data_IF_881468085326
#
_entry.id   IF_881468085326
#
_cell.length_a   1.000
_cell.length_b   1.000
_cell.length_c   1.000
_cell.angle_alpha   90.00
_cell.angle_beta   90.00
_cell.angle_gamma   90.00
#
_symmetry.space_group_name_H-M   'P 1'
#
loop_
_entity.id
_entity.type
_entity.pdbx_description
1 polymer ?
#
# COMPACT_ATOMS: atom_id res chain seq x y z
N UNK A 1 -13.14 -2.51 -6.63
CA UNK A 1 -12.53 -1.14 -6.01
C UNK A 1 -12.27 -1.52 -4.69
N UNK A 2 -11.18 -0.79 -4.21
CA UNK A 2 -10.78 -0.72 -2.84
C UNK A 2 -10.74 0.54 -2.06
N UNK A 3 -10.43 0.52 -0.86
CA UNK A 3 -10.50 1.93 -0.32
C UNK A 3 -8.56 2.48 0.08
N UNK A 4 -8.88 3.49 -0.66
CA UNK A 4 -7.03 4.12 -0.36
C UNK A 4 -6.84 4.59 0.74
N UNK A 5 -5.90 4.80 1.09
CA UNK A 5 -5.08 5.50 2.67
C UNK A 5 -3.82 5.85 2.28
N UNK A 6 -3.74 7.24 2.44
CA UNK A 6 -2.68 8.42 2.87
C UNK A 6 -2.11 7.59 4.44
N UNK A 7 -0.71 7.74 4.48
CA UNK A 7 0.27 7.75 5.47
C UNK A 7 1.15 8.47 5.46
N UNK A 8 0.86 9.44 6.68
CA UNK A 8 1.76 10.69 6.89
C UNK A 8 2.88 10.64 7.39
N UNK A 9 3.28 9.54 8.45
CA UNK A 9 4.62 9.05 8.67
C UNK A 9 5.25 8.82 7.66
N UNK A 10 4.74 7.59 6.77
CA UNK A 10 5.47 7.23 5.25
C UNK A 10 6.05 8.18 4.46
N UNK A 11 5.20 9.24 4.60
CA UNK A 11 4.86 10.40 3.20
C UNK A 11 4.23 9.85 1.86
N UNK A 12 3.34 8.51 2.40
CA UNK A 12 2.39 8.12 1.09
C UNK A 12 1.25 9.03 0.90
N UNK A 13 1.69 10.54 0.44
CA UNK A 13 0.53 11.36 0.05
C UNK A 13 0.39 11.78 -1.77
N UNK A 14 -0.32 12.43 -1.72
CA UNK A 14 -0.71 12.80 -3.15
C UNK A 14 -0.35 12.14 -4.46
N UNK A 15 -1.30 10.69 -4.71
CA UNK A 15 -1.25 9.77 -5.63
C UNK A 15 -0.55 8.58 -5.10
N UNK A 16 0.05 8.50 -4.12
CA UNK A 16 0.54 7.65 -3.47
C UNK A 16 0.00 7.22 -2.50
N UNK A 17 -0.09 5.66 -2.38
CA UNK A 17 -1.13 5.34 -1.32
C UNK A 17 -1.20 4.07 -0.61
N UNK A 18 -1.77 3.39 0.53
CA UNK A 18 -2.13 2.09 0.68
C UNK A 18 -3.49 1.51 0.80
N UNK A 19 -3.50 0.02 0.79
CA UNK A 19 -4.88 -0.38 0.88
C UNK A 19 -4.97 -0.29 2.52
N UNK A 20 -6.11 -0.72 2.76
CA UNK A 20 -7.06 -1.24 3.89
C UNK A 20 -6.01 -2.07 4.52
N UNK A 21 -5.28 -3.19 3.94
CA UNK A 21 -4.06 -4.26 5.36
C UNK A 21 -3.06 -3.70 5.30
N UNK A 22 -2.47 -2.83 4.62
CA UNK A 22 -1.51 -2.20 4.50
C UNK A 22 -1.28 -1.25 5.72
N UNK A 23 -2.42 -0.52 5.70
CA UNK A 23 -2.99 0.44 6.65
C UNK A 23 -2.98 0.06 7.96
N UNK A 24 -3.51 -1.37 8.15
CA UNK A 24 -3.36 -1.85 9.24
C UNK A 24 -2.39 -2.76 9.91
N UNK A 25 -1.37 -3.15 8.99
CA UNK A 25 -0.30 -4.37 9.07
C UNK A 25 1.24 -3.79 8.78
N UNK A 26 1.21 -3.14 7.75
CA UNK A 26 3.02 -2.35 7.89
C UNK A 26 2.66 -0.88 8.37
N UNK A 27 1.64 -0.35 7.73
CA UNK A 27 1.74 1.26 8.37
C UNK A 27 0.76 0.95 9.71
N UNK A 28 0.87 0.10 10.87
CA UNK A 28 0.17 0.04 11.89
C UNK A 28 1.08 0.91 12.80
N UNK A 29 0.49 1.34 13.83
CA UNK A 29 0.89 2.81 14.48
C UNK A 29 1.16 3.79 13.86
N UNK A 30 0.94 4.36 12.35
CA UNK A 30 1.35 5.30 11.57
C UNK A 30 0.18 6.06 11.47
N UNK A 31 0.15 7.44 11.19
CA UNK A 31 -0.79 8.40 11.16
C UNK A 31 -0.73 8.33 9.73
N UNK A 32 -2.45 7.48 9.44
CA UNK A 32 -3.02 7.42 8.30
C UNK A 32 -4.51 7.83 8.27
N UNK A 33 -4.80 8.63 7.37
CA UNK A 33 -5.55 9.07 6.73
C UNK A 33 -6.64 8.49 5.59
N UNK A 34 -8.23 8.41 5.49
CA UNK A 34 -8.81 7.93 4.24
C UNK A 34 -8.69 8.97 2.91
N UNK A 35 -8.05 8.27 1.92
CA UNK A 35 -7.64 9.32 0.69
C UNK A 35 -9.28 9.01 -0.57
N UNK A 36 -9.42 7.86 -0.79
CA UNK A 36 -10.80 7.95 -1.81
C UNK A 36 -11.18 6.22 -1.93
N UNK A 37 -12.23 5.85 -2.69
CA UNK A 37 -12.88 4.60 -2.66
C UNK A 37 -12.74 4.54 -4.72
N UNK A 38 -11.41 3.18 -4.89
CA UNK A 38 -11.77 3.16 -6.16
C UNK A 38 -11.14 1.91 -6.79
N UNK A 39 -10.03 2.41 -8.04
CA UNK A 39 -9.47 1.04 -8.70
C UNK A 39 -7.88 1.82 -8.64
N UNK A 40 -6.84 1.42 -7.90
CA UNK A 40 -5.68 1.47 -7.81
C UNK A 40 -5.10 0.30 -7.19
N UNK A 41 -3.51 0.93 -7.39
CA UNK A 41 -2.27 -0.13 -6.96
C UNK A 41 -2.20 0.44 -5.79
N UNK A 42 -2.02 -0.66 -4.47
CA UNK A 42 -0.99 -0.39 -3.16
C UNK A 42 0.26 -0.35 -3.56
N UNK A 43 0.89 0.98 -2.98
CA UNK A 43 2.11 1.35 -3.67
C UNK A 43 2.95 1.11 -1.77
N UNK A 44 3.11 0.02 -1.53
CA UNK A 44 3.28 -0.28 0.37
C UNK A 44 4.96 -1.15 -0.86
N UNK A 45 4.56 -1.65 -1.67
CA UNK A 45 5.17 -2.64 -2.19
C UNK A 45 6.62 -2.56 -3.24
N UNK A 46 6.15 -0.68 -3.69
CA UNK A 46 6.70 -0.40 -4.41
C UNK A 46 8.75 0.24 -4.01
N UNK A 47 8.68 -0.58 -2.51
CA UNK A 47 10.10 0.07 -1.91
C UNK A 47 11.23 -0.40 -1.86
N UNK A 48 12.07 0.02 -2.22
CA UNK A 48 13.77 -0.56 -3.21
C UNK A 48 14.59 -1.13 -1.80
N UNK A 49 14.49 -0.50 -0.83
CA UNK A 49 15.22 -1.43 0.60
C UNK A 49 14.94 -2.57 0.86
N UNK A 50 14.04 -3.93 0.26
CA UNK A 50 13.95 -5.04 0.71
C UNK A 50 13.32 -5.28 1.86
N UNK A 51 13.48 -4.18 2.96
CA UNK A 51 13.11 -4.41 4.07
C UNK A 51 11.24 -4.37 4.11
N UNK A 52 10.29 -5.19 3.00
CA UNK A 52 9.49 -5.17 3.10
C UNK A 52 8.76 -5.98 3.72
N UNK A 53 7.80 -5.54 4.52
CA UNK A 53 6.92 -6.46 5.69
C UNK A 53 5.68 -7.11 4.93
N UNK A 54 5.26 -6.45 3.82
CA UNK A 54 4.38 -6.73 2.55
C UNK A 54 4.96 -8.09 2.01
N UNK A 55 4.99 -9.39 2.10
CA UNK A 55 4.98 -10.42 1.50
C UNK A 55 4.16 -10.80 0.52
N UNK A 56 5.17 -11.74 -0.54
CA UNK A 56 4.68 -12.10 -1.53
C UNK A 56 2.83 -12.82 -1.61
N UNK A 57 2.53 -13.13 -0.18
CA UNK A 57 1.26 -14.04 0.05
C UNK A 57 0.51 -12.86 0.34
N UNK A 58 0.90 -12.05 0.39
CA UNK A 58 -0.44 -10.90 0.93
C UNK A 58 -1.00 -10.00 -0.38
N UNK A 59 -0.94 -11.04 -1.41
CA UNK A 59 -1.08 -10.61 -3.26
C UNK A 59 -2.57 -11.33 -2.83
N UNK A 60 -2.74 -12.73 -2.40
CA UNK A 60 -3.97 -13.22 -1.97
C UNK A 60 -4.90 -12.92 -1.23
N UNK A 61 -4.27 -11.91 0.03
CA UNK A 61 -5.34 -11.26 1.02
C UNK A 61 -5.76 -10.25 0.63
N UNK A 62 -5.47 -9.37 -0.23
CA UNK A 62 -6.40 -8.23 -0.80
C UNK A 62 -7.03 -7.87 -1.84
N UNK A 63 -6.96 -9.10 -2.90
CA UNK A 63 -7.42 -8.89 -4.00
C UNK A 63 -7.03 -8.09 -4.56
N UNK A 64 -5.88 -6.90 -4.47
CA UNK A 64 -5.79 -5.83 -5.17
C UNK A 64 -4.50 -5.93 -5.17
N UNK A 65 -3.78 -5.23 -6.90
CA UNK A 65 -2.82 -5.46 -7.30
C UNK A 65 -1.76 -4.25 -6.16
N UNK A 66 -0.56 -4.93 -5.91
CA UNK A 66 0.45 -4.29 -5.15
C UNK A 66 1.42 -3.73 -6.41
N UNK A 67 1.54 -2.44 -6.29
CA UNK A 67 2.64 -2.04 -7.21
C UNK A 67 3.95 -2.26 -6.58
N UNK A 68 4.64 -3.50 -8.10
CA UNK A 68 5.78 -3.99 -7.29
C UNK A 68 7.00 -3.50 -8.31
N UNK A 69 8.30 -3.58 -8.10
CA UNK A 69 9.37 -2.64 -8.82
C UNK A 69 9.15 -3.62 -10.39
N UNK A 70 8.82 -5.09 -10.46
CA UNK A 70 8.40 -5.85 -11.20
C UNK A 70 7.39 -5.82 -12.30
N UNK A 71 6.44 -4.89 -11.53
CA UNK A 71 4.74 -4.42 -12.34
C UNK A 71 4.97 -3.33 -13.40
N UNK A 72 6.44 -3.17 -13.81
CA UNK A 72 6.72 -1.89 -14.53
C UNK A 72 7.31 -2.53 -15.74
N UNK A 73 7.73 -3.66 -15.83
CA UNK A 73 8.17 -4.60 -16.88
C UNK A 73 7.16 -5.17 -17.63
#
# INVERSE_FOLDING_TARGET
LHDLYHCHTCKMVDGVGVCTVCAKVCHKDHEISYAKYGSFFCDCGAKEDGSNPCNEDYLAVCGLKVRTPASFK
#
